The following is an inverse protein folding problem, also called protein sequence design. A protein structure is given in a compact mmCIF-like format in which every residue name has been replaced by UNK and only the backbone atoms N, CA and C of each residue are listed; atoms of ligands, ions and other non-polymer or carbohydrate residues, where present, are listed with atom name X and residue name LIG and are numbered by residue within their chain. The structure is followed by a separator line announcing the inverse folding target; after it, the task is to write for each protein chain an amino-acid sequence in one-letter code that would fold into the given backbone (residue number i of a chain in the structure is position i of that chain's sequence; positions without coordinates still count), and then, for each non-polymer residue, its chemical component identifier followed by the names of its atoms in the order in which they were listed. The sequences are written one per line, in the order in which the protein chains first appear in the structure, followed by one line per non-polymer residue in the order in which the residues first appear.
data_IF_218150797604
#
_entry.id   IF_218150797604
#
_cell.length_a   1.000
_cell.length_b   1.000
_cell.length_c   1.000
_cell.angle_alpha   90.00
_cell.angle_beta   90.00
_cell.angle_gamma   90.00
#
_symmetry.space_group_name_H-M   'P 1'
#
loop_
_entity.id
_entity.type
_entity.pdbx_description
1 polymer ?
#
# COMPACT_ATOMS: atom_id res chain seq x y z
N UNK A 1 -26.10 -15.50 -5.59
CA UNK A 1 -25.65 -14.86 -6.63
C UNK A 1 -24.36 -14.39 -6.12
N UNK A 2 -22.85 -15.33 -7.18
CA UNK A 2 -21.50 -14.57 -6.92
C UNK A 2 -21.46 -13.14 -7.54
N UNK A 3 -20.55 -12.42 -7.14
CA UNK A 3 -19.90 -11.63 -7.69
C UNK A 3 -18.59 -11.69 -7.35
N UNK A 4 -18.17 -11.47 -9.09
CA UNK A 4 -16.22 -11.19 -8.98
C UNK A 4 -15.98 -9.61 -9.18
N UNK A 5 -14.99 -8.99 -8.31
CA UNK A 5 -14.46 -7.66 -8.54
C UNK A 5 -12.73 -8.24 -9.15
N UNK A 6 -12.68 -7.54 -10.20
CA UNK A 6 -11.42 -7.57 -10.54
C UNK A 6 -10.39 -6.42 -10.06
N UNK A 7 -9.46 -6.80 -9.43
CA UNK A 7 -8.56 -6.50 -8.61
C UNK A 7 -7.30 -6.93 -8.48
N UNK A 8 -5.99 -6.41 -7.70
CA UNK A 8 -4.73 -7.25 -7.10
C UNK A 8 -5.19 -7.21 -5.58
N UNK A 9 -4.75 -8.68 -5.26
CA UNK A 9 -4.62 -8.75 -3.99
C UNK A 9 -3.05 -8.46 -3.49
N UNK A 10 -2.64 -7.70 -2.57
CA UNK A 10 -1.49 -7.59 -1.89
C UNK A 10 -1.58 -8.13 -0.56
N UNK A 11 -0.08 -8.50 -0.68
CA UNK A 11 0.58 -9.46 0.61
C UNK A 11 1.42 -8.62 0.93
N UNK A 12 1.57 -8.21 2.46
CA UNK A 12 2.64 -7.24 2.75
C UNK A 12 2.60 -7.51 4.74
N UNK A 13 3.86 -7.36 5.12
CA UNK A 13 3.60 -7.23 6.40
C UNK A 13 2.46 -6.32 7.12
N UNK A 14 2.35 -6.20 8.43
CA UNK A 14 1.08 -5.24 8.92
C UNK A 14 1.97 -3.85 9.10
N UNK A 15 2.73 -3.27 9.76
CA UNK A 15 3.07 -2.14 9.25
C UNK A 15 3.19 -1.53 7.35
N UNK A 16 3.19 -1.86 6.81
CA UNK A 16 3.45 -1.66 5.36
C UNK A 16 1.73 -1.65 5.00
N UNK A 17 0.63 -2.72 5.68
CA UNK A 17 -0.23 -2.62 5.61
C UNK A 17 -0.97 -1.57 6.14
N UNK A 18 -1.09 -1.17 7.06
CA UNK A 18 -1.07 0.13 8.09
C UNK A 18 -1.10 1.65 7.20
N UNK A 19 0.32 1.27 6.58
CA UNK A 19 0.99 2.16 6.25
C UNK A 19 0.41 2.66 4.66
N UNK A 20 -0.46 1.66 3.90
CA UNK A 20 -1.25 1.53 3.09
C UNK A 20 -2.37 2.05 3.01
N UNK A 21 -2.87 2.02 4.18
CA UNK A 21 -4.25 2.16 4.66
C UNK A 21 -4.38 3.57 4.66
N UNK A 22 -3.53 4.53 5.11
CA UNK A 22 -3.12 5.61 6.07
C UNK A 22 -3.24 6.31 4.08
N UNK A 23 -2.25 5.90 3.47
CA UNK A 23 -2.34 6.62 2.11
C UNK A 23 -3.85 6.08 1.27
N UNK A 24 -4.63 5.54 1.76
CA UNK A 24 -5.97 5.36 1.32
C UNK A 24 -7.25 6.67 1.80
N UNK A 25 -6.70 6.75 3.46
CA UNK A 25 -7.47 7.39 4.13
C UNK A 25 -6.99 8.69 3.77
N UNK A 26 -5.92 9.01 3.45
CA UNK A 26 -5.82 10.73 2.58
C UNK A 26 -6.30 10.97 1.30
N UNK A 27 -6.87 10.06 0.94
CA UNK A 27 -7.54 10.26 -0.42
C UNK A 27 -8.69 10.92 -0.63
N UNK A 28 -9.25 11.77 -1.27
CA UNK A 28 -10.79 11.54 -1.27
C UNK A 28 -11.79 10.31 -2.04
N UNK A 29 -12.67 10.14 -1.42
CA UNK A 29 -13.74 8.89 -1.50
C UNK A 29 -13.72 8.68 -2.91
N UNK A 30 -13.58 8.93 -3.86
CA UNK A 30 -13.58 9.19 -5.40
C UNK A 30 -11.90 8.17 -5.91
N UNK A 31 -11.08 8.65 -5.23
CA UNK A 31 -9.56 8.10 -5.50
C UNK A 31 -9.26 7.30 -4.36
N UNK A 32 -10.17 6.29 -2.93
CA UNK A 32 -9.68 5.64 -2.61
C UNK A 32 -9.62 4.39 -3.66
N UNK A 33 -8.21 3.51 -3.17
CA UNK A 33 -7.85 2.36 -4.18
C UNK A 33 -7.92 0.97 -3.32
N UNK A 34 -8.46 1.15 -2.12
CA UNK A 34 -8.70 0.02 -0.95
C UNK A 34 -9.80 -0.38 -1.41
N UNK A 35 -10.28 -1.40 -2.00
CA UNK A 35 -11.62 -2.29 -2.72
C UNK A 35 -11.45 -2.90 -0.90
N UNK A 36 -11.28 -3.98 -0.48
CA UNK A 36 -11.31 -4.67 0.58
C UNK A 36 -9.91 -4.75 1.61
N UNK A 37 -10.03 -4.15 2.54
CA UNK A 37 -9.42 -4.60 4.12
C UNK A 37 -9.22 -6.49 4.45
N UNK A 38 -8.65 -7.45 3.91
CA UNK A 38 -8.98 -8.85 4.48
C UNK A 38 -8.74 -9.14 5.66
N UNK A 39 -7.40 -8.96 6.03
CA UNK A 39 -6.68 -9.31 7.30
C UNK A 39 -5.56 -8.50 7.61
N UNK A 40 -4.64 -8.90 8.94
CA UNK A 40 -3.44 -7.36 9.25
C UNK A 40 -2.27 -8.05 8.29
N UNK A 41 -2.32 -9.09 7.08
CA UNK A 41 -1.67 -9.01 6.15
C UNK A 41 -2.10 -8.65 4.25
N UNK A 42 -3.12 -8.48 4.48
CA UNK A 42 -3.90 -8.53 3.33
C UNK A 42 -4.83 -7.86 2.40
N UNK A 43 -3.90 -6.60 1.59
CA UNK A 43 -5.25 -5.82 1.42
C UNK A 43 -5.59 -6.12 -0.51
N UNK A 44 -7.11 -6.34 -0.49
CA UNK A 44 -7.71 -6.28 -1.93
C UNK A 44 -7.55 -5.01 -2.56
N UNK A 45 -6.68 -4.54 -3.92
CA UNK A 45 -6.93 -3.05 -4.53
C UNK A 45 -7.04 -2.93 -5.55
N UNK A 46 -7.38 -1.55 -6.13
CA UNK A 46 -7.49 -0.92 -7.38
C UNK A 46 -6.37 -1.58 -8.47
N UNK A 47 -6.28 -2.00 -9.47
CA UNK A 47 -5.10 -2.39 -10.28
C UNK A 47 -4.05 -1.35 -10.61
N UNK A 48 -4.68 -0.13 -10.88
CA UNK A 48 -4.40 0.83 -11.56
C UNK A 48 -3.38 1.68 -10.58
N UNK A 49 -3.40 1.25 -9.57
CA UNK A 49 -2.36 2.15 -8.34
C UNK A 49 -0.96 1.00 -7.53
N UNK A 50 -1.20 0.42 -8.74
CA UNK A 50 0.33 -1.21 -8.21
C UNK A 50 1.29 -0.26 -8.12
N UNK A 51 1.79 0.37 -9.67
CA UNK A 51 2.56 1.09 -9.72
C UNK A 51 3.14 2.33 -9.17
N UNK A 52 1.95 3.05 -8.92
CA UNK A 52 2.63 4.49 -7.96
C UNK A 52 2.84 3.91 -6.40
N UNK A 53 2.14 2.43 -6.18
CA UNK A 53 2.12 1.76 -4.52
C UNK A 53 3.83 2.05 -4.41
N UNK A 54 4.04 0.98 -5.06
CA UNK A 54 5.87 0.15 -5.51
C UNK A 54 6.32 1.65 -5.07
N UNK A 55 6.17 2.44 -6.40
CA UNK A 55 7.29 3.63 -5.59
C UNK A 55 6.97 4.44 -4.13
N UNK A 56 6.12 4.66 -3.64
CA UNK A 56 5.80 5.14 -2.14
C UNK A 56 6.67 4.24 -1.44
N UNK A 57 6.27 2.91 -1.12
CA UNK A 57 6.60 1.60 -0.29
C UNK A 57 8.15 1.87 -0.71
N UNK A 58 8.85 2.04 -1.68
CA UNK A 58 10.41 2.45 -2.10
C UNK A 58 10.65 3.55 -1.32
N UNK A 59 9.92 4.70 -1.50
CA UNK A 59 10.81 6.01 -0.44
C UNK A 59 10.20 5.83 0.75
N UNK A 60 8.94 5.62 1.33
CA UNK A 60 8.85 5.07 2.80
C UNK A 60 9.86 3.96 3.30
N UNK A 61 10.52 3.41 3.01
CA UNK A 61 11.53 1.95 2.98
C UNK A 61 13.51 3.00 3.04
N UNK A 62 12.96 3.92 2.07
CA UNK A 62 14.29 4.43 1.69
C UNK A 62 14.68 5.46 3.48
N UNK A 63 13.31 6.54 3.12
CA UNK A 63 12.88 7.10 4.42
C UNK A 63 13.66 6.36 5.89
N UNK A 64 12.84 5.36 6.32
CA UNK A 64 12.89 5.03 7.43
C UNK A 64 14.07 3.58 7.80
N UNK A 65 15.02 3.64 6.29
CA UNK A 65 16.19 3.07 6.46
C UNK A 65 17.23 3.61 7.10
N UNK A 66 18.10 3.76 8.46
CA UNK A 66 19.20 3.93 8.58
C UNK A 66 20.18 3.94 7.51
N UNK A 67 20.67 5.27 7.51
CA UNK A 67 21.89 5.55 6.08
C UNK A 67 23.18 5.78 7.16
N UNK A 68 24.66 5.37 7.24
CA UNK A 68 25.64 5.28 7.97
C UNK A 68 25.67 6.40 7.82
N UNK A 69 26.59 6.99 8.51
CA UNK A 69 26.79 8.96 8.23
C UNK A 69 28.33 8.55 6.79
N UNK A 70 28.48 9.79 6.51
CA UNK A 70 29.50 9.52 4.99
C UNK A 70 30.92 9.94 6.09
N UNK A 71 32.06 8.45 6.22
CA UNK A 71 33.30 8.54 6.87
C UNK A 71 34.04 9.68 5.75
N UNK A 72 33.84 11.08 6.41
CA UNK A 72 35.41 11.78 5.68
C UNK A 72 36.42 11.22 6.24
#
# INVERSE_FOLDING_TARGET
MVSALHGVLLECDEPTREFILSLNEGKPTAEKFVIYDLDDTRLFVQPTVVNWLEQRLKEFAEENTYQPPAKN
#
